data_IF_365887021725
#
_entry.id   IF_365887021725
#
_cell.length_a   1.000
_cell.length_b   1.000
_cell.length_c   1.000
_cell.angle_alpha   90.00
_cell.angle_beta   90.00
_cell.angle_gamma   90.00
#
_symmetry.space_group_name_H-M   'P 1'
#
loop_
_entity.id
_entity.type
_entity.pdbx_description
1 polymer ?
#
# COMPACT_ATOMS: atom_id res chain seq x y z
N UNK A 1 56.19 64.55 -27.15
CA UNK A 1 56.06 63.20 -27.60
C UNK A 1 55.76 61.88 -26.54
N UNK A 2 54.56 61.13 -26.83
CA UNK A 2 54.14 60.01 -26.36
C UNK A 2 53.27 60.23 -25.20
N UNK A 3 51.81 60.22 -24.88
CA UNK A 3 50.98 59.58 -25.22
C UNK A 3 50.82 58.18 -23.87
N UNK A 4 49.72 58.67 -23.37
CA UNK A 4 49.33 57.47 -22.42
C UNK A 4 48.00 57.45 -21.81
N UNK A 5 46.38 57.38 -21.56
CA UNK A 5 46.21 55.98 -22.00
C UNK A 5 44.44 56.19 -21.40
N UNK A 6 43.39 56.21 -21.56
CA UNK A 6 42.44 56.09 -21.00
C UNK A 6 41.41 55.28 -20.63
N UNK A 7 41.28 54.39 -19.53
CA UNK A 7 40.64 53.14 -19.03
C UNK A 7 39.09 53.77 -18.89
N UNK A 8 38.21 53.88 -19.10
CA UNK A 8 36.91 53.90 -18.20
C UNK A 8 36.50 52.55 -18.30
N UNK A 9 36.02 51.92 -17.38
CA UNK A 9 35.65 50.37 -16.90
C UNK A 9 34.38 50.73 -16.71
N UNK A 10 33.26 50.43 -17.89
CA UNK A 10 32.33 50.50 -17.69
C UNK A 10 31.80 49.14 -17.30
N UNK A 11 31.08 48.73 -15.99
CA UNK A 11 30.66 47.61 -15.08
C UNK A 11 29.06 47.39 -15.65
N UNK A 12 28.81 46.55 -16.68
CA UNK A 12 27.57 45.46 -16.81
C UNK A 12 26.90 45.17 -15.45
N UNK A 13 26.28 45.92 -15.21
CA UNK A 13 25.02 44.98 -14.29
C UNK A 13 23.75 43.65 -15.01
N UNK A 14 24.45 42.86 -14.83
CA UNK A 14 23.90 41.51 -15.19
C UNK A 14 22.55 40.93 -14.39
N UNK A 15 21.60 41.80 -15.15
CA UNK A 15 20.05 41.10 -14.33
C UNK A 15 19.62 39.39 -14.26
N UNK A 16 20.28 38.77 -13.51
CA UNK A 16 19.84 37.48 -13.46
C UNK A 16 18.19 37.50 -13.31
N UNK A 17 17.78 37.12 -14.74
CA UNK A 17 16.26 36.51 -14.79
C UNK A 17 16.54 34.65 -13.56
N UNK A 18 16.17 35.09 -12.63
CA UNK A 18 15.55 33.66 -11.87
C UNK A 18 14.49 33.07 -12.70
N UNK A 19 13.87 31.98 -13.06
CA UNK A 19 13.27 31.03 -13.21
C UNK A 19 12.85 30.20 -12.08
N UNK A 20 11.87 30.84 -11.39
CA UNK A 20 10.85 30.39 -10.78
C UNK A 20 10.46 28.84 -11.14
N UNK A 21 10.94 28.20 -10.38
CA UNK A 21 10.50 26.62 -10.66
C UNK A 21 9.29 26.37 -9.73
N UNK A 22 8.02 26.72 -10.23
CA UNK A 22 7.21 26.56 -9.34
C UNK A 22 6.67 24.80 -9.52
N UNK A 23 7.12 24.48 -7.73
CA UNK A 23 6.79 23.23 -8.08
C UNK A 23 5.62 22.40 -7.61
N UNK A 24 4.66 22.03 -8.59
CA UNK A 24 3.49 21.81 -8.34
C UNK A 24 3.08 20.73 -7.06
N UNK A 25 2.67 21.29 -6.15
CA UNK A 25 2.22 20.63 -5.06
C UNK A 25 1.29 19.28 -5.39
N UNK A 26 1.08 18.14 -6.32
CA UNK A 26 0.19 17.12 -6.41
C UNK A 26 -0.02 16.60 -4.84
N UNK A 27 -1.49 16.60 -4.81
CA UNK A 27 -1.84 15.60 -3.64
C UNK A 27 -0.65 14.53 -3.95
N UNK A 28 -0.48 14.11 -2.44
CA UNK A 28 0.03 12.51 -2.46
C UNK A 28 -1.05 11.54 -3.64
N UNK A 29 -0.45 10.54 -3.62
CA UNK A 29 -1.41 10.08 -4.52
C UNK A 29 -1.89 8.97 -3.77
N UNK A 30 -3.57 9.10 -3.63
CA UNK A 30 -3.85 7.99 -2.41
C UNK A 30 -3.76 6.92 -2.56
N UNK A 31 -3.53 6.27 -1.33
CA UNK A 31 -3.28 4.76 -0.98
C UNK A 31 -1.81 4.75 -0.35
N UNK A 32 -0.84 5.85 0.57
CA UNK A 32 0.25 5.32 0.87
C UNK A 32 0.04 4.52 1.83
N UNK A 33 -1.27 4.31 2.04
CA UNK A 33 -1.19 3.21 3.35
C UNK A 33 -1.90 2.01 2.93
N UNK A 34 -1.38 0.36 3.84
CA UNK A 34 -2.85 -0.60 3.61
C UNK A 34 -3.07 -0.85 4.68
N UNK A 35 -4.86 -0.94 4.99
CA UNK A 35 -5.38 -1.45 5.74
C UNK A 35 -6.00 -2.90 5.51
N UNK A 36 -6.01 -3.06 7.23
CA UNK A 36 -6.85 -4.67 6.75
C UNK A 36 -8.70 -4.08 7.11
N UNK A 37 -9.04 -4.11 6.41
CA UNK A 37 -10.48 -3.72 6.31
C UNK A 37 -11.36 -5.05 6.99
N UNK A 38 -13.19 -4.52 7.96
CA UNK A 38 -13.52 -5.67 8.07
C UNK A 38 -14.94 -4.62 8.06
N UNK A 39 -15.83 -5.25 7.78
CA UNK A 39 -17.48 -4.77 7.90
C UNK A 39 -17.86 -4.82 9.61
N UNK A 40 -18.43 -3.50 9.52
CA UNK A 40 -19.23 -3.54 10.70
C UNK A 40 -20.78 -3.45 10.92
N UNK A 41 -20.81 -4.87 11.23
CA UNK A 41 -21.97 -5.68 11.15
C UNK A 41 -22.80 -5.09 12.85
N UNK A 42 -22.87 -3.91 13.36
CA UNK A 42 -23.34 -3.37 14.36
C UNK A 42 -24.41 -3.23 13.47
N UNK A 43 -26.22 -3.36 14.27
CA UNK A 43 -27.09 -2.72 14.00
C UNK A 43 -27.89 -1.84 14.37
N UNK A 44 -27.35 -0.47 13.50
CA UNK A 44 -27.73 0.69 14.18
C UNK A 44 -27.89 1.72 13.32
N UNK A 45 -28.67 2.89 13.34
CA UNK A 45 -28.43 3.86 11.91
C UNK A 45 -27.41 4.25 11.68
N UNK A 46 -27.70 4.28 10.19
CA UNK A 46 -26.49 4.50 9.50
C UNK A 46 -26.28 6.31 9.43
N UNK A 47 -25.24 7.14 9.53
CA UNK A 47 -24.15 6.48 9.21
C UNK A 47 -23.31 6.26 10.36
N UNK A 48 -23.64 5.68 11.84
CA UNK A 48 -23.07 5.75 13.05
C UNK A 48 -22.70 3.83 12.66
N UNK A 49 -23.43 3.40 12.27
CA UNK A 49 -22.70 1.81 11.94
C UNK A 49 -23.29 1.61 10.41
N UNK A 50 -22.52 -0.03 9.96
CA UNK A 50 -22.85 -0.32 9.25
C UNK A 50 -21.89 -0.25 8.02
N UNK A 51 -20.70 0.92 8.11
CA UNK A 51 -19.66 1.08 7.95
C UNK A 51 -18.12 -0.12 7.81
N UNK A 52 -17.02 0.27 7.86
CA UNK A 52 -16.04 -0.14 8.31
C UNK A 52 -14.86 -0.13 9.18
N UNK A 53 -14.52 -1.37 9.54
CA UNK A 53 -13.60 -0.73 10.88
C UNK A 53 -12.07 -1.05 10.34
N UNK A 54 -11.43 -0.52 10.07
CA UNK A 54 -9.81 -0.43 9.34
C UNK A 54 -9.03 -0.24 10.16
N UNK A 55 -7.98 -1.08 10.26
CA UNK A 55 -7.15 -1.63 11.13
C UNK A 55 -5.43 -1.18 9.86
N UNK A 56 -4.14 -0.33 10.57
CA UNK A 56 -3.31 -0.07 10.00
C UNK A 56 -2.57 -1.46 9.44
N UNK A 57 -1.98 -2.19 8.44
CA UNK A 57 -1.72 -2.92 9.03
C UNK A 57 -0.34 -3.06 9.05
N UNK A 58 0.19 -4.36 9.95
CA UNK A 58 1.37 -4.50 10.72
C UNK A 58 1.86 -3.27 11.72
N UNK A 59 0.81 -2.77 12.03
CA UNK A 59 0.94 -1.81 12.95
C UNK A 59 -0.13 -2.23 14.15
N UNK A 60 0.18 -2.15 15.35
CA UNK A 60 -0.99 -1.99 16.41
C UNK A 60 -1.84 -0.95 17.18
N UNK A 61 -1.70 0.32 16.20
CA UNK A 61 -2.16 1.19 15.95
C UNK A 61 -2.40 2.08 14.55
N UNK A 62 -3.88 2.60 14.69
CA UNK A 62 -4.13 3.66 13.42
C UNK A 62 -4.38 4.38 13.79
N UNK A 63 -4.07 5.55 13.18
CA UNK A 63 -4.80 7.21 13.09
C UNK A 63 -6.04 6.92 12.55
N UNK A 64 -6.88 7.65 13.20
CA UNK A 64 -8.23 7.74 13.01
C UNK A 64 -9.22 9.32 12.26
N UNK A 65 -9.78 9.49 11.84
CA UNK A 65 -10.85 10.78 11.20
C UNK A 65 -10.47 11.57 12.25
N UNK A 66 -10.71 11.40 13.83
CA UNK A 66 -10.77 12.51 14.51
C UNK A 66 -9.40 12.44 15.21
N UNK A 67 -8.10 12.18 14.34
CA UNK A 67 -7.16 11.77 14.88
C UNK A 67 -6.12 11.25 16.16
N UNK A 68 -7.17 10.50 16.87
CA UNK A 68 -6.70 9.67 17.88
C UNK A 68 -6.19 8.34 17.26
N UNK A 69 -5.48 7.60 17.93
CA UNK A 69 -4.45 6.14 17.79
C UNK A 69 -5.25 5.10 18.17
N UNK A 70 -6.24 4.67 17.77
CA UNK A 70 -7.25 3.25 18.00
C UNK A 70 -6.48 1.69 17.56
N UNK A 71 -6.35 0.82 17.96
CA UNK A 71 -6.39 -0.70 16.81
C UNK A 71 -6.89 -0.48 15.88
N UNK A 72 -8.23 -0.18 16.10
CA UNK A 72 -8.89 0.14 14.39
C UNK A 72 -9.91 1.66 14.54
N UNK A 73 -10.32 1.55 13.25
CA UNK A 73 -11.12 2.95 13.14
C UNK A 73 -12.06 3.00 12.37
N UNK A 74 -13.31 3.27 13.22
CA UNK A 74 -14.67 3.17 12.02
C UNK A 74 -14.58 4.33 10.85
N UNK A 75 -14.87 3.59 9.91
CA UNK A 75 -15.45 4.70 8.65
C UNK A 75 -16.85 4.76 8.37
N UNK A 76 -17.16 5.48 8.06
CA UNK A 76 -18.85 5.06 7.42
C UNK A 76 -19.13 5.11 6.31
N UNK A 77 -18.17 4.64 5.18
CA UNK A 77 -18.45 4.37 3.90
C UNK A 77 -16.89 4.33 3.12
N UNK A 78 -16.79 3.54 2.58
CA UNK A 78 -15.63 3.26 1.28
C UNK A 78 -15.65 3.58 0.12
N UNK A 79 -14.82 4.37 -0.63
CA UNK A 79 -15.51 5.17 -2.02
C UNK A 79 -13.99 5.38 -2.39
N UNK A 80 -14.04 5.23 -4.25
CA UNK A 80 -12.76 4.64 -4.63
C UNK A 80 -12.32 6.41 -4.83
N UNK A 81 -10.75 6.80 -5.82
CA UNK A 81 -10.63 7.47 -5.78
C UNK A 81 -11.06 9.20 -6.10
N UNK A 82 -12.38 8.58 -7.23
CA UNK A 82 -13.22 9.55 -7.88
C UNK A 82 -14.44 9.89 -6.97
N UNK A 83 -14.42 9.75 -5.80
CA UNK A 83 -14.88 9.62 -4.41
C UNK A 83 -16.28 9.15 -4.55
N UNK A 84 -16.11 7.69 -5.83
CA UNK A 84 -17.76 6.73 -6.20
C UNK A 84 -18.00 6.03 -4.73
N UNK A 85 -18.92 4.88 -4.23
CA UNK A 85 -19.28 4.47 -3.89
C UNK A 85 -18.73 3.02 -4.32
N UNK A 86 -18.00 2.08 -3.74
CA UNK A 86 -17.85 1.20 -4.37
C UNK A 86 -18.99 0.08 -4.23
N UNK A 87 -19.66 -0.33 -5.06
CA UNK A 87 -21.12 -1.57 -5.52
C UNK A 87 -20.90 -2.83 -4.44
N UNK A 88 -19.82 -3.11 -4.76
CA UNK A 88 -19.43 -4.96 -4.31
C UNK A 88 -19.47 -4.96 -3.06
N UNK A 89 -18.79 -3.67 -2.09
CA UNK A 89 -18.31 -3.21 -0.90
C UNK A 89 -16.79 -4.31 -1.01
N UNK A 90 -16.34 -4.18 0.86
CA UNK A 90 -15.26 -4.77 0.92
C UNK A 90 -15.24 -5.99 1.45
N UNK A 91 -14.81 -7.01 1.53
CA UNK A 91 -15.09 -8.57 1.94
C UNK A 91 -14.25 -8.56 3.64
N UNK A 92 -14.63 -9.06 4.51
CA UNK A 92 -13.99 -9.38 5.45
C UNK A 92 -12.95 -9.71 5.83
N UNK A 93 -11.57 -9.16 6.39
CA UNK A 93 -10.25 -9.34 6.19
C UNK A 93 -9.60 -9.22 4.95
N UNK A 94 -10.62 -8.49 4.08
CA UNK A 94 -9.50 -7.85 2.49
C UNK A 94 -8.41 -6.61 3.14
N UNK A 95 -7.50 -6.32 2.11
CA UNK A 95 -6.45 -5.41 2.45
C UNK A 95 -6.74 -4.40 1.38
N UNK A 96 -7.39 -3.14 2.07
CA UNK A 96 -7.25 -2.08 0.94
C UNK A 96 -6.03 -1.15 1.19
N UNK A 97 -5.53 -0.60 -0.15
CA UNK A 97 -4.62 0.56 -0.18
C UNK A 97 -5.28 1.86 -0.02
N UNK A 98 -5.33 2.56 0.74
CA UNK A 98 -6.30 3.97 0.96
C UNK A 98 -5.31 4.38 1.64
N UNK A 99 -6.69 6.18 1.87
CA UNK A 99 -6.65 6.82 3.09
C UNK A 99 -7.72 6.89 3.95
N UNK A 100 -7.55 7.47 5.06
CA UNK A 100 -8.40 7.43 6.48
C UNK A 100 -9.02 9.16 6.59
N UNK A 101 -9.68 9.74 5.38
CA UNK A 101 -10.34 11.14 5.78
C UNK A 101 -11.28 11.26 6.56
N UNK A 102 -11.65 12.76 6.71
CA UNK A 102 -12.54 12.64 7.82
C UNK A 102 -13.90 13.56 6.79
N UNK A 103 -15.33 13.15 7.31
CA UNK A 103 -16.41 13.83 6.20
C UNK A 103 -17.63 14.63 7.46
N UNK A 104 -18.27 15.58 7.15
CA UNK A 104 -19.04 15.82 8.13
C UNK A 104 -20.01 15.56 7.63
N UNK A 105 -21.07 15.18 8.96
CA UNK A 105 -22.65 14.17 8.57
C UNK A 105 -23.33 15.24 9.39
N UNK A 106 -24.55 15.58 9.11
CA UNK A 106 -25.39 16.76 9.59
C UNK A 106 -26.01 15.80 10.76
N UNK A 107 -25.86 16.65 11.95
CA UNK A 107 -26.39 16.10 12.93
C UNK A 107 -25.75 14.91 13.60
N UNK A 108 -24.68 14.41 13.31
CA UNK A 108 -23.63 13.04 13.66
C UNK A 108 -22.53 14.04 14.31
N UNK A 109 -21.75 14.49 13.13
CA UNK A 109 -20.52 15.43 13.39
C UNK A 109 -19.68 14.90 12.53
N UNK A 110 -18.52 14.60 12.83
CA UNK A 110 -16.85 14.00 12.02
C UNK A 110 -17.40 12.40 12.03
N UNK A 111 -17.54 11.93 10.56
CA UNK A 111 -16.95 10.56 11.14
C UNK A 111 -15.84 10.25 9.40
N UNK A 112 -15.19 9.21 10.06
CA UNK A 112 -14.09 8.88 8.66
C UNK A 112 -14.86 8.00 7.57
N UNK A 113 -14.18 8.62 6.53
CA UNK A 113 -14.01 7.65 4.93
C UNK A 113 -12.77 7.43 4.26
N UNK A 114 -12.69 5.65 4.20
CA UNK A 114 -12.05 5.33 3.66
C UNK A 114 -11.80 5.73 2.17
N UNK A 115 -10.95 6.50 1.49
CA UNK A 115 -11.15 6.44 0.16
C UNK A 115 -9.77 5.45 -0.41
N UNK A 116 -9.86 4.60 -1.08
CA UNK A 116 -9.59 3.34 -1.90
C UNK A 116 -8.74 3.23 -3.19
N UNK A 117 -7.53 3.22 -3.20
CA UNK A 117 -6.91 3.59 -4.16
C UNK A 117 -6.88 2.14 -4.81
N UNK A 118 -6.85 0.83 -4.00
CA UNK A 118 -7.16 -0.68 -4.67
C UNK A 118 -7.44 -1.31 -3.25
N UNK A 119 -8.14 -2.18 -3.93
CA UNK A 119 -8.62 -3.29 -2.52
C UNK A 119 -8.47 -4.67 -3.37
N UNK A 120 -7.85 -5.21 -2.31
CA UNK A 120 -7.26 -6.62 -2.41
C UNK A 120 -7.90 -8.03 -0.83
N UNK A 121 -8.50 -8.50 -2.11
CA UNK A 121 -9.42 -9.84 -1.40
C UNK A 121 -8.14 -10.97 -1.42
N UNK A 122 -8.56 -11.80 -0.53
CA UNK A 122 -8.21 -13.02 0.19
C UNK A 122 -8.41 -14.18 -0.75
N UNK A 123 -7.23 -14.72 -1.33
CA UNK A 123 -7.07 -15.75 -2.30
C UNK A 123 -7.03 -16.78 -1.35
N UNK A 124 -8.10 -17.57 -0.77
CA UNK A 124 -7.77 -19.02 -0.53
C UNK A 124 -8.32 -19.09 1.13
N UNK A 125 -8.06 -20.04 1.51
CA UNK A 125 -8.43 -20.64 3.21
C UNK A 125 -7.94 -20.50 4.22
N UNK A 126 -6.28 -20.36 4.01
CA UNK A 126 -5.53 -20.58 5.02
C UNK A 126 -5.47 -19.18 6.18
N UNK A 127 -5.08 -19.86 7.58
CA UNK A 127 -5.04 -19.17 8.53
C UNK A 127 -4.99 -17.82 8.76
N UNK A 128 -5.32 -16.96 9.45
CA UNK A 128 -4.87 -15.38 9.81
C UNK A 128 -4.09 -15.43 10.08
N UNK A 129 -2.72 -15.68 10.00
CA UNK A 129 -1.50 -15.18 11.18
C UNK A 129 -0.31 -15.25 10.10
N UNK A 130 0.24 -13.91 10.77
CA UNK A 130 1.45 -13.70 10.64
C UNK A 130 1.60 -12.16 10.14
N UNK A 131 2.51 -10.83 9.47
CA UNK A 131 2.39 -10.09 9.18
C UNK A 131 2.22 -9.64 7.36
N UNK A 132 1.89 -8.97 7.02
CA UNK A 132 1.46 -8.49 5.58
C UNK A 132 2.56 -7.90 4.93
N UNK A 133 2.92 -8.83 3.92
CA UNK A 133 4.02 -8.27 3.09
C UNK A 133 3.60 -8.30 2.14
N UNK A 134 3.84 -7.42 0.76
CA UNK A 134 4.00 -7.06 -0.30
C UNK A 134 5.54 -7.72 -1.21
N UNK A 135 4.83 -8.79 -2.29
CA UNK A 135 6.08 -9.84 -2.94
C UNK A 135 6.38 -9.58 -4.13
N UNK A 136 7.05 -8.94 -4.91
CA UNK A 136 7.22 -8.61 -6.29
C UNK A 136 8.61 -9.65 -6.82
N UNK A 137 8.39 -9.47 -8.03
CA UNK A 137 9.35 -10.54 -8.96
C UNK A 137 10.59 -9.27 -9.02
N UNK A 138 12.14 -9.71 -8.82
CA UNK A 138 13.19 -8.13 -9.07
C UNK A 138 13.46 -8.72 -10.30
N UNK A 139 13.19 -9.95 -11.25
CA UNK A 139 13.55 -10.28 -12.21
C UNK A 139 15.18 -10.68 -12.70
N UNK A 140 15.82 -11.21 -11.66
CA UNK A 140 16.91 -11.58 -11.36
C UNK A 140 16.54 -12.86 -11.27
N UNK A 141 17.43 -14.05 -12.47
CA UNK A 141 17.53 -14.92 -12.75
C UNK A 141 18.87 -15.81 -12.51
N UNK A 142 18.80 -16.74 -12.01
CA UNK A 142 20.13 -17.51 -11.17
C UNK A 142 20.17 -19.25 -12.30
N UNK A 143 21.65 -19.28 -11.98
CA UNK A 143 21.85 -20.57 -12.74
C UNK A 143 21.87 -22.12 -12.12
N UNK A 144 22.01 -21.65 -10.95
CA UNK A 144 22.07 -22.32 -9.30
C UNK A 144 21.29 -21.77 -8.82
N UNK A 145 20.72 -22.56 -7.48
CA UNK A 145 20.17 -22.38 -6.10
C UNK A 145 20.66 -22.16 -5.04
N UNK A 146 20.26 -21.01 -4.39
CA UNK A 146 19.43 -20.25 -4.22
C UNK A 146 19.23 -18.83 -4.68
N UNK A 147 18.10 -18.60 -5.60
CA UNK A 147 18.24 -17.30 -6.29
C UNK A 147 16.99 -16.33 -5.86
N UNK A 148 17.85 -15.52 -5.01
CA UNK A 148 17.08 -14.44 -4.65
C UNK A 148 16.11 -13.60 -5.10
N UNK A 149 14.92 -14.41 -6.22
CA UNK A 149 14.79 -13.79 -7.57
C UNK A 149 13.14 -12.64 -6.60
N UNK A 150 13.26 -12.73 -5.55
CA UNK A 150 12.09 -12.43 -4.86
C UNK A 150 12.02 -11.23 -3.54
N UNK A 151 11.49 -9.76 -4.07
CA UNK A 151 11.77 -8.75 -3.11
C UNK A 151 10.33 -8.85 -2.07
N UNK A 152 10.50 -9.11 -0.40
CA UNK A 152 9.47 -9.23 0.37
C UNK A 152 9.68 -8.05 1.24
N UNK A 153 9.06 -7.03 0.99
CA UNK A 153 9.22 -6.20 1.73
C UNK A 153 7.24 -5.83 2.65
N UNK A 154 8.33 -5.35 3.90
CA UNK A 154 6.82 -5.78 4.53
C UNK A 154 5.86 -4.33 4.72
N UNK A 155 4.68 -4.74 4.61
CA UNK A 155 3.79 -3.10 4.50
C UNK A 155 3.82 -2.31 5.52
N UNK A 156 3.78 -0.93 5.09
CA UNK A 156 3.28 0.15 5.94
C UNK A 156 4.79 0.02 6.93
N UNK A 157 6.08 -0.66 6.63
CA UNK A 157 7.32 -0.40 6.75
C UNK A 157 8.08 -0.47 6.23
N UNK A 158 9.18 0.16 6.40
CA UNK A 158 10.96 0.67 5.67
C UNK A 158 11.50 -1.14 4.95
N UNK A 159 11.14 -1.80 5.88
CA UNK A 159 12.12 -2.93 6.12
C UNK A 159 11.25 -4.54 4.74
N UNK A 160 12.78 -4.40 3.74
CA UNK A 160 12.42 -5.66 3.09
C UNK A 160 13.88 -6.30 3.06
N UNK A 161 13.65 -7.74 2.45
CA UNK A 161 14.36 -8.69 2.04
C UNK A 161 14.61 -9.36 0.87
N UNK A 162 15.27 -10.60 0.47
CA UNK A 162 15.01 -10.60 -0.57
C UNK A 162 14.52 -12.64 -0.01
N UNK A 163 14.04 -13.11 -1.02
CA UNK A 163 13.68 -14.82 -0.69
C UNK A 163 13.78 -15.11 -1.94
N UNK A 164 14.35 -16.45 -2.00
CA UNK A 164 14.81 -17.48 -2.96
C UNK A 164 13.39 -18.69 -3.25
N UNK A 165 12.55 -18.29 -2.74
CA UNK A 165 11.17 -18.86 -2.78
C UNK A 165 9.75 -18.27 -1.85
N UNK A 166 8.57 -18.78 -2.19
CA UNK A 166 7.40 -18.65 -2.16
C UNK A 166 7.12 -20.28 -1.98
N UNK A 167 6.51 -20.28 -0.54
CA UNK A 167 5.76 -21.55 0.13
C UNK A 167 4.29 -21.43 0.60
N UNK A 168 3.15 -21.99 0.09
CA UNK A 168 2.34 -21.93 0.58
C UNK A 168 2.26 -22.97 1.44
N UNK A 169 1.46 -22.14 2.73
CA UNK A 169 1.61 -23.46 4.08
C UNK A 169 0.19 -23.29 4.64
N UNK A 170 -1.15 -22.95 3.62
CA UNK A 170 -2.53 -22.41 4.32
C UNK A 170 -3.29 -23.37 3.67
N UNK A 171 -2.62 -24.29 3.02
CA UNK A 171 -3.41 -25.07 2.43
C UNK A 171 -3.33 -26.10 1.32
N UNK A 172 -4.37 -26.50 0.43
CA UNK A 172 -4.10 -26.84 -0.93
C UNK A 172 -5.07 -25.78 -1.78
N UNK A 173 -3.51 -24.70 -2.49
CA UNK A 173 -4.10 -24.23 -3.31
C UNK A 173 -4.67 -24.49 -4.66
N UNK A 174 -5.86 -24.06 -5.15
CA UNK A 174 -6.04 -24.34 -6.63
C UNK A 174 -5.14 -23.75 -7.49
N UNK A 175 -4.81 -24.76 -8.72
CA UNK A 175 -4.39 -24.35 -9.60
C UNK A 175 -3.99 -22.64 -10.58
N UNK A 176 -5.63 -22.60 -10.83
CA UNK A 176 -6.21 -21.17 -11.31
C UNK A 176 -5.58 -19.98 -9.98
N UNK A 177 -5.38 -20.52 -8.95
CA UNK A 177 -4.81 -19.37 -7.87
C UNK A 177 -3.33 -19.10 -8.21
N UNK A 178 -2.83 -20.77 -8.61
CA UNK A 178 -1.12 -20.24 -8.57
C UNK A 178 -0.92 -19.00 -9.74
N UNK A 179 -1.60 -19.94 -10.89
CA UNK A 179 -1.35 -19.14 -12.08
C UNK A 179 -1.96 -17.85 -12.12
N UNK A 180 -2.66 -17.13 -11.22
CA UNK A 180 -3.00 -15.83 -11.15
C UNK A 180 -1.91 -15.07 -10.37
N UNK A 181 -1.57 -15.89 -8.83
CA UNK A 181 -0.38 -15.42 -7.64
C UNK A 181 0.90 -15.03 -8.54
N UNK A 182 1.20 -15.75 -9.53
CA UNK A 182 2.46 -16.06 -11.06
C UNK A 182 1.83 -14.92 -11.20
N UNK A 183 1.39 -14.46 -12.25
CA UNK A 183 0.92 -13.56 -12.96
C UNK A 183 0.97 -11.93 -12.59
N UNK A 184 0.18 -12.05 -11.10
CA UNK A 184 0.45 -10.87 -10.87
C UNK A 184 1.97 -10.61 -10.12
N UNK A 185 2.33 -11.80 -9.63
CA UNK A 185 3.74 -11.26 -8.95
C UNK A 185 4.57 -10.90 -9.90
N UNK A 186 4.81 -11.37 -11.48
CA UNK A 186 5.47 -10.89 -12.39
C UNK A 186 5.06 -8.68 -12.40
N UNK A 187 3.98 -8.45 -12.18
CA UNK A 187 3.30 -7.07 -12.60
C UNK A 187 4.40 -6.13 -11.40
N UNK A 188 4.48 -5.07 -11.94
CA UNK A 188 5.11 -4.19 -11.03
C UNK A 188 4.40 -3.96 -9.62
N UNK A 189 3.53 -3.88 -9.39
CA UNK A 189 2.15 -3.76 -8.49
C UNK A 189 2.48 -5.06 -7.64
N UNK A 190 3.33 -6.57 -7.98
CA UNK A 190 3.14 -7.35 -7.07
C UNK A 190 2.01 -7.90 -6.48
N UNK A 191 1.80 -9.23 -5.91
CA UNK A 191 1.10 -9.84 -4.67
C UNK A 191 0.79 -9.30 -2.97
N UNK A 192 0.03 -9.02 -2.34
CA UNK A 192 0.04 -9.11 -1.41
C UNK A 192 -0.17 -10.24 -0.25
N UNK A 193 0.58 -10.76 0.21
CA UNK A 193 0.67 -11.88 1.17
C UNK A 193 0.93 -11.72 2.62
N UNK A 194 -0.10 -12.53 3.18
CA UNK A 194 0.29 -12.68 4.83
C UNK A 194 1.20 -13.82 5.07
N UNK A 195 2.16 -14.20 6.00
CA UNK A 195 2.90 -15.11 6.59
C UNK A 195 4.44 -14.82 7.26
N UNK A 196 5.01 -15.40 7.35
CA UNK A 196 6.58 -15.39 7.49
C UNK A 196 7.81 -15.64 6.75
N UNK A 197 9.21 -15.32 6.90
CA UNK A 197 10.20 -15.94 6.33
C UNK A 197 10.55 -16.96 7.24
N UNK A 198 10.94 -18.04 6.63
CA UNK A 198 11.74 -18.81 7.00
C UNK A 198 13.25 -19.50 5.93
N UNK A 199 14.27 -20.17 6.92
CA UNK A 199 15.10 -20.91 6.46
C UNK A 199 15.08 -21.97 5.18
N UNK A 200 15.39 -22.05 4.17
CA UNK A 200 15.03 -23.35 3.43
C UNK A 200 16.10 -24.31 3.51
N UNK A 201 16.18 -25.51 3.33
CA UNK A 201 17.12 -26.90 3.01
C UNK A 201 18.28 -26.29 2.49
N UNK A 202 18.24 -25.81 1.38
CA UNK A 202 19.41 -25.02 0.38
C UNK A 202 20.15 -24.31 0.81
N UNK A 203 19.86 -23.66 2.09
CA UNK A 203 20.40 -22.32 2.59
C UNK A 203 19.66 -21.25 2.02
N UNK A 204 18.76 -21.29 1.28
CA UNK A 204 18.47 -20.27 0.88
C UNK A 204 17.17 -19.50 2.11
N UNK A 205 16.35 -18.74 1.84
CA UNK A 205 15.40 -17.67 2.44
C UNK A 205 13.94 -18.15 1.99
N UNK A 206 12.74 -18.89 2.19
CA UNK A 206 11.76 -18.71 1.41
C UNK A 206 10.80 -17.99 2.49
N UNK A 207 9.71 -17.38 1.74
CA UNK A 207 8.33 -16.81 2.16
C UNK A 207 7.66 -17.75 2.31
N UNK A 208 7.06 -18.25 3.79
CA UNK A 208 6.11 -19.16 4.08
C UNK A 208 4.39 -18.16 3.98
N UNK A 209 3.97 -18.36 3.11
CA UNK A 209 2.82 -17.67 2.89
C UNK A 209 1.42 -18.51 3.47
N UNK A 210 0.29 -18.00 4.90
CA UNK A 210 -0.08 -18.64 4.80
C UNK A 210 -1.57 -18.30 4.03
N UNK A 211 -1.75 -16.55 3.59
CA UNK A 211 -2.83 -16.63 2.50
C UNK A 211 -2.04 -15.36 1.33
N UNK A 212 -2.53 -15.48 0.60
CA UNK A 212 -2.19 -14.33 -0.51
C UNK A 212 -3.54 -13.51 -0.55
N UNK A 213 -3.71 -12.31 -1.29
CA UNK A 213 -4.51 -11.24 -1.60
C UNK A 213 -4.41 -10.53 -3.18
N UNK A 214 -4.85 -10.89 -3.67
CA UNK A 214 -4.97 -10.44 -4.87
C UNK A 214 -6.15 -9.32 -5.36
N UNK A 215 -5.40 -8.31 -6.33
CA UNK A 215 -6.42 -7.20 -6.71
C UNK A 215 -7.76 -7.57 -6.50
N UNK A 216 -8.57 -6.92 -6.40
CA UNK A 216 -9.81 -7.02 -6.83
C UNK A 216 -10.28 -5.93 -7.93
N UNK A 217 -10.82 -7.47 -9.45
CA UNK A 217 -11.32 -6.33 -10.76
C UNK A 217 -12.19 -5.04 -10.30
N UNK A 218 -12.08 -3.83 -11.09
CA UNK A 218 -12.93 -2.72 -10.70
C UNK A 218 -14.06 -3.21 -11.52
#
# INVERSE_FOLDING_TARGET
MISRGAVVLLSAVAVVLGCAVVARSGAPPVGSAVYVVRPDLRLCPSPMCGGYWVALANHARTKCADGLRRPACYVAKVVDEDRRPLETGIPSGALARADVEETTYQGIGKLGVLVAADVFSSAGRGARSGRFFRLVDTGVRCIRAPCFSIRASLINRSSRTTVSGIQSVGGVVPERLVKRVETALDTKSGILAQGRMAPSIDGGREFLATRFFLRSER
#
